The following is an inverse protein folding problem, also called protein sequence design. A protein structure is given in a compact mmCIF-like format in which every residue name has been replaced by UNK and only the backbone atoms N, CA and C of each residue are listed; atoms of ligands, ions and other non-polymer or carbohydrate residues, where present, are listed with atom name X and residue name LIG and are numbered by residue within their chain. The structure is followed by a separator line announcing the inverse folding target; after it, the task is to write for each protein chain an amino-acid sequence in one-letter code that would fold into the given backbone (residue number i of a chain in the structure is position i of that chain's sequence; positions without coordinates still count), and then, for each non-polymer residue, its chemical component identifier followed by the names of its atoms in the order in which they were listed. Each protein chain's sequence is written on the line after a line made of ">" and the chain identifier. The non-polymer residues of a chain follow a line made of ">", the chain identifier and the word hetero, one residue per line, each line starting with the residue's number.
data_IF_948572871515
#
_entry.id   IF_948572871515
#
_cell.length_a   1.000
_cell.length_b   1.000
_cell.length_c   1.000
_cell.angle_alpha   90.00
_cell.angle_beta   90.00
_cell.angle_gamma   90.00
#
_symmetry.space_group_name_H-M   'P 1'
#
loop_
_entity.id
_entity.type
_entity.pdbx_description
1 polymer ?
#
# COMPACT_ATOMS: atom_id res chain seq x y z
N UNK A 1 21.92 31.18 49.47
CA UNK A 1 21.32 31.52 48.45
C UNK A 1 20.39 30.15 47.98
N UNK A 2 19.65 29.50 48.51
CA UNK A 2 18.70 28.72 48.16
C UNK A 2 18.02 29.05 46.81
N UNK A 3 18.44 28.32 45.44
CA UNK A 3 17.15 28.63 44.63
C UNK A 3 15.96 27.64 44.75
N UNK A 4 15.40 27.78 44.87
CA UNK A 4 14.13 27.37 45.00
C UNK A 4 13.53 27.18 42.95
N UNK A 5 13.12 26.17 42.87
CA UNK A 5 12.80 26.00 41.90
C UNK A 5 11.15 25.60 41.86
N UNK A 6 10.37 26.71 41.37
CA UNK A 6 9.23 26.74 41.77
C UNK A 6 8.32 25.51 40.23
N UNK A 7 8.67 24.07 40.85
CA UNK A 7 7.99 23.59 39.78
C UNK A 7 6.41 23.72 39.53
N UNK A 8 6.36 24.42 38.67
CA UNK A 8 4.55 24.62 38.02
C UNK A 8 3.90 23.30 37.53
N UNK A 9 4.03 22.28 38.79
CA UNK A 9 2.81 21.30 38.54
C UNK A 9 1.65 22.06 37.92
N UNK A 10 1.06 21.65 36.99
CA UNK A 10 -0.63 21.83 36.56
C UNK A 10 -1.18 20.82 37.00
N UNK A 11 -1.94 21.46 37.90
CA UNK A 11 -2.85 20.34 38.67
C UNK A 11 -3.69 19.91 37.47
N UNK A 12 -4.17 18.79 37.13
CA UNK A 12 -4.64 18.37 36.09
C UNK A 12 -6.17 18.56 36.85
N UNK A 13 -6.89 19.37 36.15
CA UNK A 13 -8.33 19.49 36.36
C UNK A 13 -9.45 18.73 36.27
N UNK A 14 -9.13 17.45 34.88
CA UNK A 14 -9.64 16.65 34.70
C UNK A 14 -8.86 15.03 34.82
N UNK A 15 -9.03 14.13 35.75
CA UNK A 15 -8.23 12.85 35.76
C UNK A 15 -8.73 11.87 34.38
N UNK A 16 -9.85 12.03 34.11
CA UNK A 16 -10.00 11.30 32.62
C UNK A 16 -10.99 12.58 31.94
N UNK A 17 -10.59 12.67 30.74
CA UNK A 17 -11.60 13.53 29.72
C UNK A 17 -12.80 12.82 29.10
N UNK A 18 -13.92 13.76 29.33
CA UNK A 18 -14.72 13.60 28.97
C UNK A 18 -15.32 12.83 27.82
N UNK A 19 -14.72 11.56 27.20
CA UNK A 19 -15.16 11.18 26.21
C UNK A 19 -16.40 10.53 25.32
N UNK A 20 -17.23 10.96 24.28
CA UNK A 20 -18.33 10.73 23.70
C UNK A 20 -17.63 9.62 22.59
N UNK A 21 -17.98 8.45 23.20
CA UNK A 21 -18.32 7.46 21.93
C UNK A 21 -19.45 7.34 21.21
N UNK A 22 -20.47 8.18 21.42
CA UNK A 22 -21.68 8.04 20.39
C UNK A 22 -21.77 8.02 18.57
N UNK A 23 -20.45 8.53 18.61
CA UNK A 23 -20.69 8.76 16.62
C UNK A 23 -20.28 7.24 16.53
N UNK A 24 -19.25 7.05 16.79
CA UNK A 24 -18.57 5.43 16.80
C UNK A 24 -19.84 4.40 17.18
N UNK A 25 -20.40 4.27 17.95
CA UNK A 25 -21.88 3.80 18.02
C UNK A 25 -22.51 3.61 16.79
N UNK A 26 -23.26 5.02 16.60
CA UNK A 26 -24.27 5.29 15.37
C UNK A 26 -24.06 4.83 14.51
N UNK A 27 -22.61 4.83 14.00
CA UNK A 27 -22.17 4.29 12.86
C UNK A 27 -21.87 2.61 12.37
N UNK A 28 -21.47 2.50 13.94
CA UNK A 28 -21.61 0.51 13.72
C UNK A 28 -23.34 -0.09 13.84
N UNK A 29 -23.79 0.53 14.24
CA UNK A 29 -25.25 0.10 14.47
C UNK A 29 -26.15 0.49 13.97
N UNK A 30 -26.33 2.14 13.26
CA UNK A 30 -27.62 2.56 12.55
C UNK A 30 -26.77 2.93 10.66
N UNK A 31 -25.73 3.22 10.47
CA UNK A 31 -24.91 3.11 9.13
C UNK A 31 -25.64 2.61 8.32
N UNK A 32 -26.36 2.35 6.97
CA UNK A 32 -26.44 1.52 6.17
C UNK A 32 -25.56 1.47 5.47
N UNK A 33 -24.74 -0.16 4.33
CA UNK A 33 -23.89 -0.19 4.28
C UNK A 33 -23.13 1.19 3.03
N UNK A 34 -24.08 1.76 2.57
CA UNK A 34 -23.26 2.72 1.52
C UNK A 34 -22.88 3.78 2.35
N UNK A 35 -23.32 4.02 3.42
CA UNK A 35 -22.78 5.14 4.48
C UNK A 35 -21.40 4.71 5.25
N UNK A 36 -21.34 3.42 5.50
CA UNK A 36 -20.22 2.33 6.08
C UNK A 36 -19.50 2.81 5.20
N UNK A 37 -19.31 2.12 3.77
CA UNK A 37 -18.20 2.47 3.05
C UNK A 37 -17.67 3.87 2.51
N UNK A 38 -18.75 4.63 3.05
CA UNK A 38 -18.42 6.05 2.34
C UNK A 38 -17.05 7.22 3.92
N UNK A 39 -17.17 6.02 4.48
CA UNK A 39 -17.01 6.22 6.11
C UNK A 39 -14.92 5.49 5.83
N UNK A 40 -15.15 4.15 5.97
CA UNK A 40 -14.22 3.24 6.40
C UNK A 40 -13.62 2.92 4.76
N UNK A 41 -14.14 2.82 3.67
CA UNK A 41 -13.73 2.77 1.94
C UNK A 41 -13.74 0.94 2.40
N UNK A 42 -14.18 0.23 2.93
CA UNK A 42 -14.30 -1.16 3.11
C UNK A 42 -16.13 -1.59 3.33
N UNK A 43 -16.36 -2.96 2.83
CA UNK A 43 -17.82 -3.28 3.45
C UNK A 43 -17.49 -3.95 4.42
N UNK A 44 -18.58 -4.30 5.49
CA UNK A 44 -18.47 -4.54 6.71
C UNK A 44 -17.93 -5.98 6.35
N UNK A 45 -17.91 -6.64 5.52
CA UNK A 45 -17.35 -8.28 5.47
C UNK A 45 -15.64 -7.71 5.51
N UNK A 46 -15.39 -7.10 4.43
CA UNK A 46 -14.07 -6.69 4.89
C UNK A 46 -13.42 -6.26 5.73
N UNK A 47 -14.22 -5.90 6.81
CA UNK A 47 -13.96 -4.95 8.24
C UNK A 47 -13.49 -5.98 8.99
N UNK A 48 -14.48 -6.72 9.24
CA UNK A 48 -14.68 -8.08 10.01
C UNK A 48 -13.59 -9.06 9.54
N UNK A 49 -13.68 -9.36 8.07
CA UNK A 49 -12.53 -10.00 8.13
C UNK A 49 -11.46 -9.99 8.35
N UNK A 50 -10.94 -8.24 7.91
CA UNK A 50 -9.43 -7.87 8.64
C UNK A 50 -9.74 -7.66 10.19
N UNK A 51 -10.59 -7.82 10.71
CA UNK A 51 -10.60 -8.05 12.29
C UNK A 51 -10.65 -9.11 12.59
N UNK A 52 -11.18 -10.02 12.72
CA UNK A 52 -10.68 -11.77 12.51
C UNK A 52 -9.01 -12.13 12.70
N UNK A 53 -8.45 -11.32 11.56
CA UNK A 53 -7.13 -11.75 11.67
C UNK A 53 -6.48 -11.46 12.16
N UNK A 54 -6.56 -9.49 12.89
CA UNK A 54 -5.65 -9.63 13.55
C UNK A 54 -6.51 -9.38 15.25
N UNK A 55 -7.38 -9.48 15.69
CA UNK A 55 -8.41 -9.12 16.54
C UNK A 55 -6.93 -9.55 17.75
N UNK A 56 -6.57 -10.82 17.82
CA UNK A 56 -5.13 -11.00 18.75
C UNK A 56 -4.59 -10.39 19.50
N UNK A 57 -3.84 -9.84 18.13
CA UNK A 57 -2.27 -9.16 18.57
C UNK A 57 -3.07 -7.40 19.40
N UNK A 58 -4.32 -6.65 18.50
CA UNK A 58 -4.42 -5.45 18.72
C UNK A 58 -5.39 -5.48 19.92
N UNK A 59 -5.82 -7.03 20.65
CA UNK A 59 -6.44 -6.84 22.22
C UNK A 59 -5.84 -6.38 23.26
N UNK A 60 -6.08 -5.50 24.11
CA UNK A 60 -5.90 -4.75 25.21
C UNK A 60 -6.91 -5.54 26.70
N UNK A 61 -6.04 -5.59 27.83
CA UNK A 61 -6.44 -5.50 28.62
C UNK A 61 -7.19 -4.83 29.37
N UNK A 62 -8.35 -5.26 30.19
CA UNK A 62 -9.00 -4.12 30.84
C UNK A 62 -7.54 -3.71 32.45
N UNK A 63 -7.63 -2.38 33.09
CA UNK A 63 -6.95 -2.13 33.74
C UNK A 63 -7.82 -1.64 34.86
N UNK A 64 -7.31 -1.79 36.44
CA UNK A 64 -8.64 -1.28 37.20
C UNK A 64 -8.98 -0.04 37.24
N UNK A 65 -8.06 0.79 36.31
CA UNK A 65 -8.69 2.30 36.06
C UNK A 65 -9.11 2.57 35.03
N UNK A 66 -9.23 1.66 33.86
CA UNK A 66 -9.95 1.89 32.77
C UNK A 66 -10.11 0.79 31.85
N UNK A 67 -11.16 0.70 31.59
CA UNK A 67 -11.74 -0.45 30.04
C UNK A 67 -10.98 -0.12 28.81
N UNK A 68 -10.32 -0.86 28.18
CA UNK A 68 -9.41 -1.31 27.16
C UNK A 68 -10.43 -0.71 25.77
N UNK A 69 -9.83 0.10 25.05
CA UNK A 69 -10.77 0.21 23.62
C UNK A 69 -10.36 -1.30 23.29
N UNK A 70 -11.98 -1.32 22.28
CA UNK A 70 -11.81 -2.65 21.93
C UNK A 70 -11.46 -2.57 20.67
N UNK A 71 -10.88 -4.40 20.13
CA UNK A 71 -9.76 -4.58 18.88
C UNK A 71 -10.74 -4.16 17.72
N UNK A 72 -12.31 -4.09 17.58
CA UNK A 72 -12.74 -3.36 16.47
C UNK A 72 -12.72 -1.90 16.03
N UNK A 73 -12.83 -0.93 17.26
CA UNK A 73 -12.92 0.47 17.98
C UNK A 73 -11.30 0.92 16.99
N UNK A 74 -10.36 -0.25 17.97
CA UNK A 74 -8.84 0.17 17.17
C UNK A 74 -8.61 0.20 15.62
N UNK A 75 -9.27 -0.65 14.73
CA UNK A 75 -9.20 -1.12 13.40
C UNK A 75 -10.35 -0.37 12.93
N UNK A 76 -11.08 0.29 13.41
CA UNK A 76 -12.07 1.50 12.97
C UNK A 76 -11.29 2.95 12.76
N UNK A 77 -10.96 3.47 13.59
CA UNK A 77 -9.66 4.55 13.70
C UNK A 77 -8.61 4.43 13.22
N UNK A 78 -8.33 3.29 12.41
CA UNK A 78 -7.00 3.03 11.61
C UNK A 78 -7.88 3.25 10.00
N UNK A 79 -8.80 2.58 9.89
CA UNK A 79 -9.34 2.81 8.29
C UNK A 79 -10.19 4.01 8.35
N UNK A 80 -10.76 4.73 9.62
CA UNK A 80 -11.51 5.73 9.03
C UNK A 80 -9.84 7.01 8.63
N UNK A 81 -9.08 6.44 9.39
CA UNK A 81 -7.75 7.82 8.98
C UNK A 81 -6.92 7.14 7.70
N UNK A 82 -7.17 6.18 7.25
CA UNK A 82 -6.71 5.82 5.94
C UNK A 82 -7.63 5.91 4.64
N UNK A 83 -9.13 5.98 5.43
CA UNK A 83 -10.10 6.85 4.38
C UNK A 83 -10.67 8.10 4.13
N UNK A 84 -9.69 8.84 4.62
CA UNK A 84 -9.86 10.11 4.84
C UNK A 84 -8.64 10.93 5.27
N UNK A 85 -9.22 12.12 4.56
CA UNK A 85 -7.86 12.90 5.14
C UNK A 85 -8.36 14.17 6.24
N UNK A 86 -8.64 13.37 7.66
CA UNK A 86 -9.10 13.27 8.77
C UNK A 86 -7.98 13.86 9.74
N UNK A 87 -7.34 15.17 10.31
CA UNK A 87 -6.63 15.20 11.18
C UNK A 87 -6.76 14.08 12.32
N UNK A 88 -5.51 13.67 13.14
CA UNK A 88 -5.88 13.42 14.23
C UNK A 88 -6.88 13.57 15.65
N UNK A 89 -6.71 15.12 15.75
CA UNK A 89 -7.67 15.84 16.63
C UNK A 89 -9.16 15.70 16.19
N UNK A 90 -9.39 15.75 14.99
CA UNK A 90 -11.02 15.17 14.63
C UNK A 90 -11.02 13.51 14.54
N UNK A 91 -10.47 12.74 14.66
CA UNK A 91 -10.41 11.51 14.47
C UNK A 91 -10.61 11.34 15.88
N UNK A 92 -10.06 11.94 16.82
CA UNK A 92 -9.90 11.93 18.65
C UNK A 92 -11.22 12.22 18.86
N UNK A 93 -11.18 13.09 18.59
CA UNK A 93 -12.86 13.50 18.91
C UNK A 93 -14.21 12.79 18.61
N UNK A 94 -14.57 12.20 17.23
CA UNK A 94 -15.09 11.14 16.88
C UNK A 94 -15.30 10.31 17.50
N UNK A 95 -14.04 9.35 17.88
CA UNK A 95 -13.92 8.39 18.52
C UNK A 95 -13.97 8.36 20.02
N UNK A 96 -14.02 10.04 20.81
CA UNK A 96 -13.84 9.36 21.58
C UNK A 96 -12.92 9.22 22.33
N UNK A 97 -11.59 9.58 21.86
CA UNK A 97 -10.18 9.10 22.43
C UNK A 97 -8.93 10.17 22.60
N UNK A 98 -7.46 10.32 22.88
CA UNK A 98 -6.64 11.11 22.99
C UNK A 98 -5.99 11.13 21.73
N UNK A 99 -5.52 12.21 21.00
CA UNK A 99 -4.54 12.51 20.12
C UNK A 99 -3.37 11.70 20.32
N UNK A 100 -2.98 11.61 20.91
CA UNK A 100 -1.72 10.60 21.19
C UNK A 100 -2.14 9.52 21.04
N UNK A 101 -3.23 9.16 21.50
CA UNK A 101 -3.67 7.48 21.42
C UNK A 101 -3.82 7.20 20.03
N UNK A 102 -4.55 7.96 19.21
CA UNK A 102 -5.22 7.41 17.44
C UNK A 102 -3.55 7.49 17.01
N UNK A 103 -2.47 8.47 17.34
CA UNK A 103 -1.02 8.43 16.68
C UNK A 103 -0.52 7.01 17.16
N UNK A 104 -0.24 6.71 18.37
CA UNK A 104 0.55 5.11 18.73
C UNK A 104 -1.00 3.84 18.22
N UNK A 105 -2.21 4.08 17.82
CA UNK A 105 -3.16 2.91 17.22
C UNK A 105 -2.90 3.07 16.18
N UNK A 106 -2.79 4.03 15.11
CA UNK A 106 -2.15 3.88 13.77
C UNK A 106 -1.07 3.37 13.42
N UNK A 107 -0.37 3.45 14.58
CA UNK A 107 0.87 2.56 14.11
C UNK A 107 0.82 1.02 14.06
N UNK A 108 0.19 0.61 15.68
CA UNK A 108 0.39 -0.75 16.15
C UNK A 108 -0.60 -1.16 15.24
N UNK A 109 -1.69 -0.80 14.82
CA UNK A 109 -2.36 -1.73 13.98
C UNK A 109 -2.27 -1.87 12.49
N UNK A 110 -1.61 -0.90 11.46
CA UNK A 110 -1.09 -0.69 10.26
C UNK A 110 -0.36 -1.96 10.45
N UNK A 111 1.07 -1.83 11.44
CA UNK A 111 2.24 -2.58 11.56
C UNK A 111 1.71 -4.34 11.75
N UNK A 112 0.81 -4.45 12.28
CA UNK A 112 -0.07 -5.45 12.35
C UNK A 112 -1.07 -6.16 11.22
N UNK A 113 -1.15 -5.27 10.64
CA UNK A 113 -2.13 -5.80 9.21
C UNK A 113 -0.90 -5.70 8.28
N UNK A 114 0.33 -5.10 7.94
CA UNK A 114 1.30 -5.75 7.44
C UNK A 114 2.12 -6.56 7.45
N UNK A 115 1.99 -7.36 8.62
CA UNK A 115 2.56 -8.18 9.29
C UNK A 115 1.96 -9.76 8.74
N UNK A 116 0.49 -9.44 9.59
CA UNK A 116 -0.37 -10.34 9.09
C UNK A 116 -0.74 -10.95 7.83
N UNK A 117 -0.99 -9.35 7.31
CA UNK A 117 -1.95 -9.90 5.80
C UNK A 117 -1.17 -9.34 4.52
N UNK A 118 0.20 -9.18 4.30
CA UNK A 118 1.15 -8.69 3.33
C UNK A 118 1.74 -10.01 2.65
N UNK A 119 1.77 -11.06 3.06
CA UNK A 119 2.38 -12.20 2.83
C UNK A 119 0.98 -13.04 2.38
N UNK A 120 0.05 -12.89 2.57
CA UNK A 120 -1.24 -12.92 1.97
C UNK A 120 -1.42 -12.79 0.96
N UNK A 121 -1.68 -11.51 0.60
CA UNK A 121 -2.20 -10.53 -0.71
C UNK A 121 -1.50 -10.49 -1.49
N UNK A 122 -0.23 -10.05 -1.19
CA UNK A 122 0.44 -9.18 -1.74
C UNK A 122 1.96 -10.38 -2.18
N UNK A 123 1.46 -11.10 -3.44
CA UNK A 123 2.33 -12.42 -4.00
C UNK A 123 2.28 -12.56 -5.38
N UNK A 124 3.19 -12.97 -5.74
CA UNK A 124 2.91 -13.60 -7.13
C UNK A 124 2.40 -14.59 -7.17
N UNK A 125 1.22 -14.56 -8.42
CA UNK A 125 0.62 -15.48 -8.59
C UNK A 125 1.12 -16.88 -8.99
N UNK A 126 0.19 -17.78 -8.86
CA UNK A 126 0.10 -19.18 -8.90
C UNK A 126 -0.32 -19.58 -9.89
N UNK A 127 0.07 -21.37 -10.25
CA UNK A 127 0.19 -21.30 -11.73
C UNK A 127 -1.17 -20.87 -12.48
N UNK A 128 -1.67 -21.73 -11.74
CA UNK A 128 -3.77 -21.07 -12.74
C UNK A 128 -3.95 -20.39 -12.20
N UNK A 129 -3.52 -19.11 -11.51
CA UNK A 129 -4.12 -17.89 -11.28
C UNK A 129 -3.06 -17.19 -12.53
N UNK A 130 -2.34 -17.34 -12.87
CA UNK A 130 -1.08 -16.52 -13.85
C UNK A 130 -1.53 -16.96 -14.95
N UNK A 131 -2.09 -18.01 -15.52
CA UNK A 131 -2.92 -18.33 -17.13
C UNK A 131 -4.24 -17.53 -17.42
N UNK A 132 -4.70 -17.51 -16.01
CA UNK A 132 -5.59 -16.52 -16.07
C UNK A 132 -5.43 -15.47 -15.98
N UNK A 133 -4.40 -14.57 -15.53
CA UNK A 133 -3.97 -13.31 -15.74
C UNK A 133 -3.75 -12.70 -17.29
N UNK A 134 -2.73 -13.72 -17.59
CA UNK A 134 -2.32 -13.77 -18.79
C UNK A 134 -3.38 -13.92 -19.89
N UNK A 135 -4.13 -15.03 -20.04
CA UNK A 135 -5.56 -14.45 -20.96
C UNK A 135 -6.54 -13.10 -20.74
N UNK A 136 -6.66 -13.04 -19.46
CA UNK A 136 -7.06 -11.28 -19.20
C UNK A 136 -6.16 -10.69 -20.25
N UNK A 137 -4.94 -10.42 -19.99
CA UNK A 137 -4.12 -9.25 -20.60
C UNK A 137 -4.34 -9.73 -22.38
N UNK A 138 -4.72 -10.83 -22.91
CA UNK A 138 -4.63 -11.25 -24.81
C UNK A 138 -5.74 -10.77 -24.32
N UNK A 139 -6.49 -11.00 -24.19
CA UNK A 139 -8.27 -10.79 -24.52
C UNK A 139 -8.34 -9.43 -24.47
N UNK A 140 -8.40 -8.61 -23.34
CA UNK A 140 -8.25 -7.14 -23.51
C UNK A 140 -7.39 -6.17 -24.12
N UNK A 141 -6.10 -6.56 -24.34
CA UNK A 141 -4.91 -6.19 -24.75
C UNK A 141 -4.41 -6.61 -25.68
N UNK A 142 -4.72 -7.88 -26.31
CA UNK A 142 -3.72 -8.61 -27.13
C UNK A 142 -2.45 -8.63 -26.80
N UNK A 143 -1.74 -8.83 -25.80
CA UNK A 143 -0.47 -8.71 -25.04
C UNK A 143 -0.53 -10.56 -24.33
N UNK A 144 -0.16 -11.09 -24.95
CA UNK A 144 -0.11 -12.44 -24.66
C UNK A 144 1.08 -12.69 -23.73
N UNK A 145 1.08 -13.69 -22.97
CA UNK A 145 2.54 -13.47 -21.74
C UNK A 145 2.80 -13.31 -20.67
N UNK A 146 1.56 -11.71 -20.85
CA UNK A 146 1.73 -10.63 -19.71
C UNK A 146 1.15 -11.40 -18.26
N UNK A 147 2.33 -11.07 -17.54
CA UNK A 147 1.89 -11.38 -16.18
C UNK A 147 1.54 -10.32 -14.88
N UNK A 148 1.75 -9.23 -15.58
CA UNK A 148 1.86 -7.69 -14.66
C UNK A 148 2.09 -6.46 -15.07
N UNK A 149 2.10 -5.37 -14.88
CA UNK A 149 2.56 -4.33 -15.41
C UNK A 149 3.71 -3.90 -13.63
N UNK A 150 4.63 -3.01 -14.26
CA UNK A 150 5.59 -2.14 -13.25
C UNK A 150 5.19 -0.96 -13.34
N UNK A 151 5.40 -0.51 -12.18
CA UNK A 151 5.35 1.21 -12.50
C UNK A 151 5.71 1.85 -10.59
N UNK A 152 6.08 3.25 -11.03
CA UNK A 152 6.88 4.00 -9.60
C UNK A 152 5.51 5.10 -9.57
N UNK A 153 5.51 5.44 -8.53
CA UNK A 153 4.60 6.50 -8.24
C UNK A 153 4.92 7.02 -7.08
N UNK A 154 5.17 8.69 -6.61
CA UNK A 154 5.62 9.41 -5.51
C UNK A 154 4.51 9.04 -4.83
N UNK A 155 4.67 9.05 -3.50
CA UNK A 155 3.47 9.43 -2.23
C UNK A 155 4.31 11.20 -1.76
N UNK A 156 3.49 11.91 -1.53
CA UNK A 156 4.11 13.05 -1.05
C UNK A 156 4.13 12.60 0.37
N UNK A 157 5.09 13.57 1.13
CA UNK A 157 5.35 13.46 2.23
C UNK A 157 5.78 14.95 2.81
N UNK A 158 6.16 14.86 4.19
CA UNK A 158 6.09 16.22 4.77
C UNK A 158 8.11 15.70 4.50
N UNK A 159 8.60 17.50 4.62
CA UNK A 159 10.62 17.43 4.30
C UNK A 159 10.88 16.54 5.65
N UNK A 160 11.44 15.16 5.32
CA UNK A 160 12.66 14.67 6.55
C UNK A 160 13.24 15.83 7.50
N UNK A 161 13.56 15.69 8.39
CA UNK A 161 14.00 16.66 9.25
C UNK A 161 16.24 16.63 8.72
N UNK A 162 16.07 15.25 8.35
CA UNK A 162 17.49 14.74 8.27
C UNK A 162 17.13 14.44 6.06
N UNK A 163 18.45 14.78 5.64
CA UNK A 163 18.61 14.43 3.93
C UNK A 163 17.54 14.78 3.52
N UNK A 164 16.90 16.10 3.92
CA UNK A 164 15.18 16.21 3.78
C UNK A 164 15.91 16.32 1.69
N UNK A 165 16.81 16.92 1.09
CA UNK A 165 17.42 17.15 -0.19
C UNK A 165 16.89 15.75 -1.20
N UNK A 166 17.49 14.64 -0.72
CA UNK A 166 17.38 13.37 -0.98
C UNK A 166 15.36 13.03 -1.12
N UNK A 167 14.58 13.92 -0.60
CA UNK A 167 13.12 13.27 -0.94
C UNK A 167 12.74 14.23 -2.16
N UNK A 168 13.36 15.18 -2.43
CA UNK A 168 12.98 15.81 -3.69
C UNK A 168 12.72 15.65 -4.70
N UNK A 169 11.67 14.83 -5.15
CA UNK A 169 11.50 14.41 -6.70
C UNK A 169 11.41 15.76 -8.23
N UNK A 170 11.43 14.94 -9.32
CA UNK A 170 11.88 15.77 -10.14
C UNK A 170 10.54 17.10 -10.63
N UNK A 171 9.45 16.81 -9.78
CA UNK A 171 8.40 18.14 -9.73
C UNK A 171 8.55 18.63 -8.50
N UNK A 172 9.78 18.78 -7.83
CA UNK A 172 10.25 20.03 -6.91
C UNK A 172 9.40 19.79 -5.36
N UNK A 173 8.70 18.50 -4.67
CA UNK A 173 8.09 18.26 -3.39
C UNK A 173 8.91 17.12 -2.90
N UNK A 174 8.88 17.02 -1.54
CA UNK A 174 9.29 15.85 -0.83
C UNK A 174 8.26 15.02 -1.31
N UNK A 175 9.01 13.69 -1.75
CA UNK A 175 7.78 12.15 -1.72
C UNK A 175 9.25 11.11 -1.18
N UNK A 176 8.38 10.05 -0.89
CA UNK A 176 8.54 8.50 -1.40
C UNK A 176 8.35 7.94 -2.31
N UNK A 177 9.51 7.22 -3.05
CA UNK A 177 8.58 6.07 -3.94
C UNK A 177 7.88 4.43 -3.80
N UNK A 178 7.30 4.53 -4.04
CA UNK A 178 6.24 3.35 -4.09
C UNK A 178 6.43 2.94 -6.12
N UNK A 179 7.10 1.79 -5.48
CA UNK A 179 6.88 0.61 -6.75
C UNK A 179 6.01 -0.14 -6.51
N UNK A 180 5.34 -0.94 -7.68
CA UNK A 180 4.53 -1.94 -7.85
C UNK A 180 4.37 -2.19 -8.95
N UNK A 181 4.02 -4.15 -8.90
CA UNK A 181 3.48 -4.58 -10.06
C UNK A 181 2.06 -4.99 -9.55
N UNK A 182 1.14 -4.84 -10.94
CA UNK A 182 -0.21 -4.96 -10.57
C UNK A 182 -0.63 -5.75 -11.92
N UNK A 183 -1.95 -6.60 -11.67
CA UNK A 183 -2.04 -7.31 -12.32
C UNK A 183 -3.38 -7.56 -13.43
N UNK A 184 -4.04 -8.13 -14.03
CA UNK A 184 -5.16 -8.19 -15.03
C UNK A 184 -6.01 -7.35 -14.47
N UNK A 185 -6.71 -7.83 -12.88
CA UNK A 185 -7.79 -7.30 -11.94
C UNK A 185 -7.27 -6.41 -11.22
N UNK A 186 -6.30 -5.22 -11.21
CA UNK A 186 -5.70 -4.43 -10.61
C UNK A 186 -4.95 -4.72 -8.95
N UNK A 187 -4.60 -5.61 -8.78
CA UNK A 187 -4.27 -6.18 -7.93
C UNK A 187 -2.78 -6.70 -7.67
N UNK A 188 -2.67 -5.85 -6.65
CA UNK A 188 -0.83 -5.65 -6.03
C UNK A 188 -0.30 -6.99 -6.12
N UNK A 189 0.76 -7.51 -7.17
CA UNK A 189 1.37 -8.41 -6.64
C UNK A 189 3.03 -8.50 -6.18
N UNK A 190 3.32 -7.24 -6.05
CA UNK A 190 4.91 -7.08 -5.68
C UNK A 190 4.57 -5.27 -5.45
N UNK A 191 4.63 -4.79 -3.99
CA UNK A 191 5.39 -3.92 -3.40
C UNK A 191 6.90 -3.60 -2.63
N UNK A 192 7.21 -2.59 -3.61
CA UNK A 192 8.59 -1.68 -3.02
C UNK A 192 8.10 -0.60 -2.32
N UNK A 193 8.57 -0.29 -1.37
CA UNK A 193 8.03 1.13 -0.61
C UNK A 193 8.92 1.92 0.30
N UNK A 194 9.47 3.50 0.37
CA UNK A 194 10.35 3.98 1.18
C UNK A 194 11.76 4.62 0.54
N UNK A 195 12.00 4.37 -0.81
CA UNK A 195 12.68 5.37 -1.78
C UNK A 195 12.39 6.54 -1.97
N UNK A 196 13.79 7.05 -1.53
CA UNK A 196 14.03 8.94 -1.29
C UNK A 196 13.24 9.26 -2.97
N UNK A 197 12.72 10.65 -2.76
CA UNK A 197 11.75 10.79 -3.96
C UNK A 197 13.01 11.07 -4.90
N UNK A 198 14.33 11.23 -5.00
CA UNK A 198 15.08 11.52 -5.90
C UNK A 198 15.72 10.22 -6.69
N UNK A 199 15.39 9.35 -6.10
CA UNK A 199 15.62 7.65 -6.61
C UNK A 199 15.33 7.79 -7.43
N UNK A 200 15.95 7.18 -8.94
CA UNK A 200 15.34 6.52 -10.37
C UNK A 200 14.65 5.34 -10.42
N UNK A 201 13.23 4.93 -10.82
CA UNK A 201 12.48 3.43 -10.56
C UNK A 201 13.89 2.40 -11.25
N UNK A 202 14.65 2.39 -12.25
CA UNK A 202 15.34 1.74 -12.01
C UNK A 202 16.39 1.33 -10.98
N UNK A 203 17.04 2.23 -10.04
CA UNK A 203 17.69 1.80 -9.26
C UNK A 203 16.70 1.16 -8.36
N UNK A 204 15.76 1.65 -7.99
CA UNK A 204 14.70 0.76 -6.89
C UNK A 204 14.57 -0.80 -7.41
N UNK A 205 14.18 -0.73 -8.80
CA UNK A 205 14.12 -2.08 -9.48
C UNK A 205 15.28 -2.87 -8.86
N UNK A 206 16.09 -2.26 -9.35
CA UNK A 206 17.72 -3.34 -9.34
C UNK A 206 18.21 -3.86 -7.82
N UNK A 207 17.45 -2.87 -7.30
CA UNK A 207 17.45 -3.28 -5.72
C UNK A 207 16.89 -3.96 -4.82
N UNK A 208 15.23 -4.66 -5.69
CA UNK A 208 14.44 -4.78 -5.34
C UNK A 208 14.29 -6.40 -5.15
N UNK A 209 13.56 -7.23 -4.18
CA UNK A 209 13.20 -8.65 -4.10
C UNK A 209 12.92 -9.48 -5.60
N UNK A 210 12.01 -8.29 -6.17
CA UNK A 210 11.40 -9.03 -7.45
C UNK A 210 12.29 -9.25 -8.41
N UNK A 211 13.73 -8.02 -8.68
CA UNK A 211 14.60 -8.03 -9.66
C UNK A 211 15.66 -9.51 -9.56
N UNK A 212 15.81 -9.67 -7.78
CA UNK A 212 16.45 -10.98 -7.36
C UNK A 212 15.41 -11.87 -8.22
N UNK A 213 14.39 -12.39 -7.45
CA UNK A 213 14.10 -13.49 -8.14
C UNK A 213 13.90 -13.66 -9.92
N UNK A 214 14.24 -12.61 -10.28
CA UNK A 214 13.20 -12.76 -11.96
C UNK A 214 15.11 -13.00 -12.40
N UNK A 215 16.10 -12.68 -11.60
CA UNK A 215 17.61 -12.95 -12.43
C UNK A 215 17.56 -14.33 -12.43
N UNK A 216 16.95 -14.65 -10.90
CA UNK A 216 17.25 -16.37 -10.92
C UNK A 216 16.48 -17.35 -11.53
N UNK A 217 15.61 -17.06 -12.26
CA UNK A 217 14.50 -17.54 -13.02
C UNK A 217 13.59 -18.22 -11.69
N UNK A 218 13.53 -17.42 -10.60
CA UNK A 218 12.59 -18.09 -9.45
C UNK A 218 11.21 -16.73 -9.70
N UNK A 219 11.12 -16.13 -10.26
CA UNK A 219 10.18 -15.32 -10.10
C UNK A 219 8.88 -15.94 -10.62
N UNK A 220 8.68 -16.63 -11.97
CA UNK A 220 7.45 -16.97 -12.45
C UNK A 220 8.07 -18.16 -12.66
N UNK A 221 7.21 -19.59 -12.82
CA UNK A 221 7.15 -21.04 -12.70
C UNK A 221 7.39 -21.16 -14.05
N UNK A 222 8.06 -21.90 -14.16
CA UNK A 222 9.11 -22.65 -15.29
C UNK A 222 8.23 -23.56 -16.44
N UNK A 223 7.27 -23.98 -16.04
CA UNK A 223 6.32 -24.51 -16.63
C UNK A 223 5.30 -23.68 -16.96
N UNK A 224 4.93 -22.70 -17.21
CA UNK A 224 4.15 -21.52 -17.68
C UNK A 224 4.74 -21.35 -18.94
N UNK A 225 4.77 -22.16 -20.40
CA UNK A 225 5.27 -21.15 -20.81
C UNK A 225 4.48 -21.12 -22.53
N UNK A 226 4.89 -20.48 -23.64
CA UNK A 226 4.04 -20.81 -25.05
C UNK A 226 4.47 -20.53 -25.77
N UNK A 227 4.66 -21.36 -27.24
CA UNK A 227 5.22 -21.29 -28.48
C UNK A 227 4.63 -20.07 -29.11
N UNK A 228 5.17 -19.06 -29.59
CA UNK A 228 4.62 -17.86 -30.36
C UNK A 228 5.71 -17.68 -31.42
N UNK A 229 5.14 -17.92 -32.87
CA UNK A 229 5.71 -17.74 -33.77
C UNK A 229 7.52 -18.96 -33.42
N UNK A 230 7.27 -19.87 -33.23
CA UNK A 230 8.43 -20.82 -33.19
C UNK A 230 9.33 -20.06 -32.22
N UNK A 231 9.02 -19.28 -30.84
CA UNK A 231 9.99 -18.88 -29.79
C UNK A 231 9.30 -19.54 -28.61
N UNK A 232 9.81 -20.01 -27.93
CA UNK A 232 9.26 -20.25 -26.60
C UNK A 232 9.35 -18.91 -25.57
N UNK A 233 7.88 -18.26 -25.10
CA UNK A 233 8.19 -17.72 -24.39
C UNK A 233 7.56 -17.56 -23.11
N UNK A 234 8.12 -17.00 -22.07
CA UNK A 234 7.47 -17.23 -20.28
C UNK A 234 7.01 -16.25 -20.20
N UNK A 235 6.14 -15.75 -19.01
CA UNK A 235 5.39 -15.01 -18.60
C UNK A 235 6.42 -13.94 -18.25
N UNK A 236 5.72 -12.79 -18.97
CA UNK A 236 6.71 -11.03 -18.33
C UNK A 236 5.68 -10.39 -17.57
N UNK A 237 6.85 -9.62 -17.75
CA UNK A 237 6.03 -8.43 -16.99
C UNK A 237 6.04 -7.20 -18.16
N UNK A 238 5.27 -5.98 -17.25
CA UNK A 238 5.48 -4.53 -18.75
C UNK A 238 6.09 -3.56 -17.74
N UNK A 239 6.51 -2.68 -18.24
CA UNK A 239 7.16 -1.47 -17.74
C UNK A 239 7.43 -0.45 -18.83
N UNK A 240 7.67 0.94 -18.21
CA UNK A 240 7.92 1.91 -18.71
C UNK A 240 9.26 1.78 -19.18
N UNK A 241 9.24 2.99 -20.23
CA UNK A 241 10.92 3.44 -20.41
C UNK A 241 12.31 3.15 -19.29
N UNK A 242 11.67 3.47 -18.24
CA UNK A 242 12.84 3.98 -17.23
C UNK A 242 14.02 2.50 -16.78
N UNK A 243 12.67 1.29 -17.14
CA UNK A 243 13.01 -0.40 -16.73
C UNK A 243 14.06 -0.39 -17.77
N UNK A 244 15.12 -1.73 -17.22
CA UNK A 244 15.84 -2.74 -18.32
C UNK A 244 15.57 -3.42 -18.78
N UNK A 245 15.19 -3.20 -20.48
CA UNK A 245 15.08 -4.61 -21.14
C UNK A 245 15.70 -6.06 -20.18
N UNK A 246 14.40 -7.11 -19.62
CA UNK A 246 14.90 -8.32 -19.18
C UNK A 246 14.19 -9.46 -20.08
N UNK A 247 14.92 -10.42 -20.25
CA UNK A 247 13.91 -11.75 -20.65
C UNK A 247 12.54 -12.01 -19.98
N UNK A 248 12.34 -10.97 -18.79
CA UNK A 248 11.10 -11.13 -18.15
C UNK A 248 10.26 -10.25 -17.88
N UNK A 249 10.89 -8.98 -18.75
CA UNK A 249 10.43 -7.74 -18.51
C UNK A 249 10.77 -6.80 -19.78
N UNK A 250 9.80 -6.42 -20.18
CA UNK A 250 9.50 -5.72 -21.21
C UNK A 250 9.50 -4.63 -21.39
N UNK A 251 9.24 -3.32 -22.36
CA UNK A 251 9.27 -2.02 -22.43
C UNK A 251 9.23 -1.85 -23.67
N UNK A 252 8.03 -0.67 -23.81
CA UNK A 252 8.56 0.26 -25.35
C UNK A 252 9.66 0.15 -25.89
N UNK A 253 9.61 0.61 -27.13
CA UNK A 253 10.52 0.62 -27.83
C UNK A 253 10.67 2.03 -28.06
N UNK A 254 11.75 2.72 -28.43
CA UNK A 254 12.36 4.34 -28.00
C UNK A 254 11.59 4.86 -29.47
N UNK A 255 11.01 6.22 -29.18
CA UNK A 255 10.63 7.18 -29.98
C UNK A 255 11.47 7.50 -30.69
N UNK A 256 11.43 7.68 -31.66
CA UNK A 256 12.71 8.74 -33.07
C UNK A 256 12.39 8.22 -34.53
N UNK A 257 13.12 8.98 -35.40
CA UNK A 257 12.25 9.37 -36.35
C UNK A 257 12.33 7.86 -37.51
N UNK A 258 13.09 6.84 -36.90
CA UNK A 258 13.74 5.40 -37.96
C UNK A 258 12.42 3.84 -37.28
N UNK A 259 11.47 4.66 -36.16
CA UNK A 259 10.77 3.84 -35.50
C UNK A 259 9.62 3.17 -36.19
N UNK A 260 9.89 1.87 -36.62
CA UNK A 260 8.99 1.51 -37.69
C UNK A 260 7.41 1.38 -37.13
N UNK A 261 6.44 1.23 -38.15
CA UNK A 261 4.91 1.19 -37.69
C UNK A 261 4.64 -0.08 -36.62
N UNK A 262 5.43 -1.06 -36.64
CA UNK A 262 5.03 -2.26 -35.81
C UNK A 262 5.25 -2.00 -34.56
N UNK A 263 6.75 -1.51 -34.81
CA UNK A 263 7.25 -0.62 -33.00
C UNK A 263 6.29 0.24 -32.47
N UNK A 264 5.98 1.30 -33.07
CA UNK A 264 4.84 2.13 -32.90
C UNK A 264 3.34 1.48 -32.53
N UNK A 265 3.34 0.40 -33.34
CA UNK A 265 1.76 -0.22 -32.99
C UNK A 265 1.98 -1.02 -31.58
N UNK A 266 3.18 -1.60 -31.33
CA UNK A 266 3.67 -2.17 -30.41
C UNK A 266 3.83 -1.19 -29.00
N UNK A 267 4.03 0.33 -28.81
CA UNK A 267 4.34 1.07 -28.08
C UNK A 267 2.69 1.15 -28.00
N UNK A 268 1.86 1.90 -28.70
CA UNK A 268 0.15 1.84 -28.62
C UNK A 268 -0.11 0.69 -27.75
N UNK A 269 0.06 -0.54 -28.34
CA UNK A 269 -0.68 -1.67 -27.18
C UNK A 269 -0.27 -2.05 -25.67
N UNK A 270 1.05 -0.74 -25.79
CA UNK A 270 1.34 -1.04 -24.28
C UNK A 270 0.88 -0.09 -23.45
N UNK A 271 0.71 0.83 -23.63
CA UNK A 271 0.56 2.57 -23.46
C UNK A 271 -0.91 2.51 -22.47
#
# INVERSE_FOLDING_TARGET
>A
MEHVVCQNFRERSLWVRPSNQAWFNMVDTEFDEQQWYENFRVTRDTFQFILNEIEREITRRNTPMRQAISARRRLAIVLYYLSSTAEYRTIANLFGVSISFVCSCIKEVSTVIVQKMKTKFITIPKREEMKEIMRIYNDKWQFPMCAGAIDGTHIPIIAPVVDHADYVNRKGYHSIVMQAVVDSKYLFRDVVVGWPGSVHDARIFSNSGLYKKGNEKALFSNDVSQTIQGCNIQPLLLGDPSYPLLPWLVKGYPENSNTSDVERHFNFMLS
#
